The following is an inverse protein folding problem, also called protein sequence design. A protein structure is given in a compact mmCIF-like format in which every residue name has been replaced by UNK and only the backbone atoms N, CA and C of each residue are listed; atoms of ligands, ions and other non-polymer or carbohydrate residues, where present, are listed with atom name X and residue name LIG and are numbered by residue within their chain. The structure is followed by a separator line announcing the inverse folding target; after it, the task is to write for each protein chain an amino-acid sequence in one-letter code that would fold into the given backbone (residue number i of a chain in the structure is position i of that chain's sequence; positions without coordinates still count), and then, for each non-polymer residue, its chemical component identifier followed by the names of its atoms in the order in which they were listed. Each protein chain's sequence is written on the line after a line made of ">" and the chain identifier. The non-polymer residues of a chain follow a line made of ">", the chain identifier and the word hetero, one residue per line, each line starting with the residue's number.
data_IF_747036624145
#
_entry.id   IF_747036624145
#
_cell.length_a   1.000
_cell.length_b   1.000
_cell.length_c   1.000
_cell.angle_alpha   90.00
_cell.angle_beta   90.00
_cell.angle_gamma   90.00
#
_symmetry.space_group_name_H-M   'P 1'
#
loop_
_entity.id
_entity.type
_entity.pdbx_description
1 polymer ?
#
# COMPACT_ATOMS: atom_id res chain seq x y z
N UNK A 1 -9.62 8.97 17.16
CA UNK A 1 -8.29 10.06 16.60
C UNK A 1 -8.88 9.40 14.78
N UNK A 2 -8.82 10.74 14.17
CA UNK A 2 -7.62 10.33 12.49
C UNK A 2 -7.19 9.44 12.08
N UNK A 3 -7.84 8.52 11.57
CA UNK A 3 -6.27 7.49 10.95
C UNK A 3 -5.57 8.04 9.81
N UNK A 4 -4.56 7.80 9.56
CA UNK A 4 -3.16 8.71 9.10
C UNK A 4 -3.40 7.71 7.46
N UNK A 5 -3.69 8.21 6.46
CA UNK A 5 -3.53 7.82 5.46
C UNK A 5 -1.97 7.70 5.05
N UNK A 6 -1.67 5.74 4.41
CA UNK A 6 -0.38 5.50 4.47
C UNK A 6 -0.31 5.07 2.75
N UNK A 7 0.53 5.98 2.04
CA UNK A 7 0.64 4.69 0.64
C UNK A 7 2.33 3.62 1.19
N UNK A 8 2.03 2.93 -0.01
CA UNK A 8 3.88 2.09 -0.06
C UNK A 8 3.91 2.03 -1.70
N UNK A 9 5.30 2.89 -1.77
CA UNK A 9 5.80 2.59 -2.81
C UNK A 9 7.18 1.68 -3.13
N UNK A 10 6.68 0.36 -3.82
CA UNK A 10 7.76 -0.67 -3.99
C UNK A 10 7.07 -1.88 -3.05
N UNK A 11 6.47 -2.64 -4.09
CA UNK A 11 5.41 -3.64 -3.76
C UNK A 11 6.30 -5.23 -4.19
N UNK A 12 7.55 -5.24 -3.19
CA UNK A 12 8.60 -5.81 -3.54
C UNK A 12 8.34 -7.06 -1.66
N UNK A 13 9.50 -7.78 -1.88
CA UNK A 13 9.58 -8.63 -0.39
C UNK A 13 9.63 -7.80 0.75
N UNK A 14 10.49 -6.54 1.05
CA UNK A 14 10.50 -5.37 2.21
C UNK A 14 9.36 -4.95 2.12
N UNK A 15 8.49 -4.93 1.20
CA UNK A 15 6.83 -4.12 0.81
C UNK A 15 5.93 -4.76 1.67
N UNK A 16 6.15 -6.19 1.04
CA UNK A 16 5.06 -7.55 1.82
C UNK A 16 5.94 -7.81 3.27
N UNK A 17 6.92 -7.28 4.10
CA UNK A 17 7.15 -7.17 5.34
C UNK A 17 6.15 -6.02 5.94
N UNK A 18 6.65 -4.76 5.20
CA UNK A 18 5.74 -3.77 5.44
C UNK A 18 4.69 -3.36 6.19
N UNK A 19 3.47 -3.81 4.78
CA UNK A 19 2.62 -4.23 5.05
C UNK A 19 1.84 -4.99 5.85
N UNK A 20 2.47 -6.33 5.79
CA UNK A 20 1.81 -7.17 6.96
C UNK A 20 1.91 -6.68 8.22
N UNK A 21 2.91 -5.46 8.73
CA UNK A 21 2.36 -5.25 9.96
C UNK A 21 1.76 -3.80 9.66
N UNK A 22 1.70 -3.14 8.58
CA UNK A 22 0.31 -1.66 8.60
C UNK A 22 -0.98 -2.29 8.98
N UNK A 23 -1.27 -3.14 7.82
CA UNK A 23 -2.56 -4.12 8.59
C UNK A 23 -2.91 -4.14 9.94
N UNK A 24 -2.09 -4.05 10.73
CA UNK A 24 -2.34 -4.87 11.90
C UNK A 24 -2.72 -3.14 12.63
N UNK A 25 -2.18 -2.26 12.01
CA UNK A 25 -2.40 -0.74 13.01
C UNK A 25 -3.44 -0.70 12.48
N UNK A 26 -4.96 -1.10 11.62
CA UNK A 26 -6.03 -1.16 11.17
C UNK A 26 -6.63 0.36 11.60
N UNK A 27 -6.81 0.75 13.31
CA UNK A 27 -7.46 1.63 13.99
C UNK A 27 -6.28 3.00 13.94
N UNK A 28 -5.43 2.91 13.17
CA UNK A 28 -4.25 4.04 13.18
C UNK A 28 -4.13 4.29 11.89
N UNK A 29 -4.41 3.65 11.14
CA UNK A 29 -4.06 3.57 9.64
C UNK A 29 -4.93 3.34 8.63
N UNK A 30 -4.95 3.99 8.06
CA UNK A 30 -5.84 4.00 6.42
C UNK A 30 -4.14 4.09 4.96
N UNK A 31 -4.72 2.34 4.49
CA UNK A 31 -3.88 2.15 3.46
C UNK A 31 -4.18 2.53 2.21
N UNK A 32 -4.40 3.75 1.78
CA UNK A 32 -4.60 4.52 0.27
C UNK A 32 -4.14 4.52 -0.85
N UNK A 33 -3.13 4.11 -0.85
CA UNK A 33 -2.24 3.96 -2.20
C UNK A 33 -0.89 2.51 -2.58
N UNK A 34 -0.76 2.45 -3.39
CA UNK A 34 0.14 1.08 -3.60
C UNK A 34 0.66 1.60 -5.31
N UNK A 35 2.45 1.74 -5.55
CA UNK A 35 3.07 2.41 -6.41
C UNK A 35 4.09 0.88 -6.68
N UNK A 36 4.21 0.35 -7.67
CA UNK A 36 5.71 -0.41 -8.12
C UNK A 36 5.36 0.03 -10.02
N UNK A 37 6.65 0.19 -10.13
CA UNK A 37 7.40 0.09 -11.67
C UNK A 37 6.56 -1.10 -12.39
N UNK A 38 6.05 -2.36 -11.48
CA UNK A 38 5.42 -3.47 -12.15
C UNK A 38 4.02 -3.54 -11.38
N UNK A 39 3.29 -3.08 -12.10
CA UNK A 39 1.62 -2.77 -12.31
C UNK A 39 1.16 -3.93 -11.42
N UNK A 40 1.14 -4.94 -11.83
CA UNK A 40 1.04 -6.67 -11.38
C UNK A 40 1.17 -6.11 -9.23
N UNK A 41 2.37 -5.59 -9.25
CA UNK A 41 2.48 -5.90 -7.79
C UNK A 41 1.78 -5.32 -6.81
N UNK A 42 1.73 -3.54 -7.16
CA UNK A 42 0.72 -2.72 -6.72
C UNK A 42 -0.30 -3.35 -6.36
N UNK A 43 -1.15 -4.35 -7.83
CA UNK A 43 -2.72 -4.68 -7.67
C UNK A 43 -2.79 -5.92 -6.35
N UNK A 44 -1.73 -6.78 -6.80
CA UNK A 44 -1.14 -7.21 -5.62
C UNK A 44 -1.73 -7.25 -4.23
N UNK A 45 -0.70 -6.03 -4.00
CA UNK A 45 -0.99 -5.61 -2.28
C UNK A 45 -2.17 -5.05 -2.09
N UNK A 46 -2.24 -4.18 -2.89
CA UNK A 46 -4.07 -3.63 -2.99
C UNK A 46 -5.28 -4.44 -2.84
N UNK A 47 -4.92 -5.46 -3.40
CA UNK A 47 -6.02 -6.40 -3.16
C UNK A 47 -5.54 -7.51 -1.76
N UNK A 48 -4.29 -7.56 -1.58
CA UNK A 48 -3.78 -8.00 0.38
C UNK A 48 -4.62 -7.21 1.08
N UNK A 49 -4.40 -5.93 1.19
CA UNK A 49 -5.05 -4.72 1.70
C UNK A 49 -6.61 -4.25 1.85
N UNK A 50 -6.92 -5.19 0.74
CA UNK A 50 -8.51 -5.07 0.36
C UNK A 50 -8.66 -3.46 0.08
N UNK A 51 -8.17 -2.84 0.08
CA UNK A 51 -8.21 -1.03 0.02
C UNK A 51 -6.78 -0.23 -1.10
N UNK A 52 -7.29 0.74 -1.41
CA UNK A 52 -6.20 1.22 -1.67
C UNK A 52 -6.08 1.55 -3.54
N UNK A 53 -5.17 2.78 -3.95
CA UNK A 53 -5.46 2.82 -5.31
C UNK A 53 -4.06 2.50 -5.77
N UNK A 54 -3.81 1.94 -7.21
CA UNK A 54 -2.49 1.71 -7.48
C UNK A 54 -2.11 2.08 -8.61
N UNK A 55 -0.93 2.48 -8.50
CA UNK A 55 -0.41 3.67 -9.32
C UNK A 55 1.48 2.92 -9.74
N UNK A 56 1.78 3.53 -10.76
CA UNK A 56 3.10 3.07 -11.43
C UNK A 56 4.21 4.90 -11.97
N UNK A 57 3.57 5.09 -11.54
CA UNK A 57 4.31 6.78 -11.37
C UNK A 57 3.89 7.05 -10.08
N UNK A 58 5.06 7.31 -8.94
CA UNK A 58 4.97 7.40 -7.92
C UNK A 58 4.65 8.90 -7.59
N UNK A 59 4.45 9.54 -8.59
CA UNK A 59 4.27 11.09 -8.82
C UNK A 59 3.30 11.84 -9.28
N UNK A 60 2.33 10.53 -9.43
CA UNK A 60 0.61 10.71 -9.86
C UNK A 60 0.00 9.89 -8.45
N UNK A 61 0.83 9.29 -7.66
CA UNK A 61 0.29 8.55 -6.24
C UNK A 61 -0.06 9.81 -5.30
#
# INVERSE_FOLDING_TARGET
>A
MEKKKLCLIGCGNIGGYHLGHFMQYGDLIEMVGFCDLVHKRAEEFAKKAGQGRTYWDFREM
#
